data_IF_772473680530
#
_entry.id   IF_772473680530
#
_cell.length_a   1.000
_cell.length_b   1.000
_cell.length_c   1.000
_cell.angle_alpha   90.00
_cell.angle_beta   90.00
_cell.angle_gamma   90.00
#
_symmetry.space_group_name_H-M   'P 1'
#
loop_
_entity.id
_entity.type
_entity.pdbx_description
1 polymer ?
#
# COMPACT_ATOMS: atom_id res chain seq x y z
N UNK A 1 23.63 -7.92 -8.16
CA UNK A 1 22.76 -7.62 -7.65
C UNK A 1 22.36 -6.00 -7.76
N UNK A 2 21.04 -5.94 -7.99
CA UNK A 2 20.98 -4.46 -8.18
C UNK A 2 20.27 -3.98 -7.12
N UNK A 3 20.34 -2.91 -6.64
CA UNK A 3 19.46 -2.21 -6.12
C UNK A 3 18.31 -1.53 -6.32
N UNK A 4 17.26 -1.17 -5.57
CA UNK A 4 16.48 -0.83 -6.19
C UNK A 4 16.65 1.06 -5.83
N UNK A 5 16.35 1.88 -7.15
CA UNK A 5 16.47 3.30 -6.95
C UNK A 5 15.53 4.05 -6.02
N UNK A 6 15.17 4.79 -4.93
CA UNK A 6 14.10 5.02 -4.37
C UNK A 6 13.56 6.94 -5.59
N UNK A 7 12.77 5.93 -6.44
CA UNK A 7 12.25 7.04 -7.34
C UNK A 7 11.46 6.34 -7.40
N UNK A 8 10.24 7.34 -8.69
CA UNK A 8 8.86 6.49 -9.15
C UNK A 8 7.94 6.68 -8.15
N UNK A 9 7.01 5.93 -9.03
CA UNK A 9 5.92 5.61 -8.32
C UNK A 9 6.08 4.79 -6.71
N UNK A 10 7.22 3.61 -6.99
CA UNK A 10 7.18 2.64 -6.03
C UNK A 10 7.93 2.98 -5.02
N UNK A 11 8.92 4.10 -4.83
CA UNK A 11 9.03 4.67 -4.08
C UNK A 11 8.10 5.84 -3.01
N UNK A 12 7.53 6.89 -4.06
CA UNK A 12 6.12 7.79 -3.62
C UNK A 12 5.15 6.37 -2.93
N UNK A 13 5.03 5.30 -3.16
CA UNK A 13 3.96 4.65 -3.27
C UNK A 13 4.44 3.96 -1.72
N UNK A 14 5.37 3.59 -1.22
CA UNK A 14 6.18 2.76 0.04
C UNK A 14 6.31 4.68 0.95
N UNK A 15 6.56 5.50 0.07
CA UNK A 15 6.86 6.70 1.22
C UNK A 15 5.53 7.23 1.82
N UNK A 16 4.31 7.04 1.34
CA UNK A 16 3.12 7.34 1.55
C UNK A 16 2.33 6.35 2.31
N UNK A 17 2.84 5.26 2.06
CA UNK A 17 2.19 3.88 3.59
C UNK A 17 3.05 4.34 4.72
N UNK A 18 3.99 4.33 4.65
CA UNK A 18 5.09 5.12 5.71
C UNK A 18 4.35 6.00 6.46
N UNK A 19 3.69 7.05 5.71
CA UNK A 19 3.56 8.54 6.29
C UNK A 19 1.92 7.88 6.81
N UNK A 20 1.20 7.51 6.34
CA UNK A 20 -0.11 6.58 6.38
C UNK A 20 -0.12 6.07 7.68
N UNK A 21 0.75 5.52 8.37
CA UNK A 21 1.22 4.39 9.55
C UNK A 21 1.60 5.13 10.39
N UNK A 22 2.49 6.10 10.33
CA UNK A 22 3.55 6.60 11.18
C UNK A 22 3.68 8.52 11.02
N UNK A 23 2.65 9.02 10.53
CA UNK A 23 3.06 10.56 10.48
C UNK A 23 1.90 10.69 11.52
N UNK A 24 2.46 11.35 12.65
CA UNK A 24 1.25 12.33 13.70
C UNK A 24 0.51 13.32 12.56
N UNK A 25 0.91 13.81 11.83
CA UNK A 25 0.78 15.06 11.20
C UNK A 25 -0.67 14.11 10.47
N UNK A 26 -0.73 13.38 9.86
CA UNK A 26 -1.19 12.27 9.22
C UNK A 26 -2.64 12.07 9.87
N UNK A 27 -2.16 11.28 11.21
CA UNK A 27 -3.40 10.43 11.50
C UNK A 27 -4.38 11.62 12.41
N UNK A 28 -3.61 13.35 12.24
CA UNK A 28 -4.82 14.16 12.81
C UNK A 28 -5.70 14.21 11.85
N UNK A 29 -5.50 13.95 10.53
CA UNK A 29 -6.50 14.25 9.41
C UNK A 29 -7.09 13.25 9.38
N UNK A 30 -6.66 11.89 9.38
CA UNK A 30 -7.07 10.89 9.13
C UNK A 30 -7.00 9.83 10.41
N UNK A 31 -7.89 9.74 11.59
CA UNK A 31 -7.56 9.38 12.56
C UNK A 31 -7.63 7.72 12.56
N UNK A 32 -8.48 7.09 11.83
CA UNK A 32 -8.37 5.99 11.49
C UNK A 32 -6.61 4.81 11.31
N UNK A 33 -5.92 5.75 10.56
CA UNK A 33 -4.69 5.43 10.17
C UNK A 33 -3.87 4.67 11.29
N UNK A 34 -3.86 5.73 12.65
CA UNK A 34 -3.58 5.46 14.03
C UNK A 34 -3.21 3.66 14.76
N UNK A 35 -4.12 3.12 14.08
CA UNK A 35 -3.66 1.44 13.77
C UNK A 35 -3.05 0.70 12.97
N UNK A 36 -2.97 1.62 11.65
CA UNK A 36 -2.26 0.92 10.78
C UNK A 36 -0.30 0.66 11.06
N UNK A 37 0.02 -0.41 10.46
CA UNK A 37 1.30 -0.77 10.52
C UNK A 37 1.67 -1.37 8.84
N UNK A 38 3.19 -1.17 9.43
CA UNK A 38 3.60 -2.09 8.23
C UNK A 38 4.60 -3.08 8.88
N UNK A 39 4.69 -4.39 7.85
CA UNK A 39 5.80 -5.16 8.08
C UNK A 39 6.89 -4.75 8.39
N UNK A 40 7.54 -5.75 8.77
CA UNK A 40 9.06 -5.37 9.27
C UNK A 40 9.61 -5.41 7.82
N UNK A 41 9.64 -6.56 7.35
CA UNK A 41 10.16 -6.66 5.94
C UNK A 41 10.05 -5.13 5.31
N UNK A 42 8.50 -4.76 5.09
CA UNK A 42 8.70 -3.59 4.60
C UNK A 42 8.92 -2.28 4.54
N UNK A 43 9.41 -2.03 6.18
CA UNK A 43 10.54 -1.06 6.21
C UNK A 43 11.61 -0.70 5.70
N UNK A 44 12.00 -1.37 5.10
CA UNK A 44 13.34 -1.51 4.14
C UNK A 44 12.70 -1.50 2.65
N UNK A 45 12.90 0.10 2.19
CA UNK A 45 12.49 -0.22 1.14
C UNK A 45 12.92 -1.13 -0.26
N UNK A 46 13.93 -1.66 0.00
CA UNK A 46 14.65 -2.48 -1.14
C UNK A 46 13.68 -3.43 -1.18
N UNK A 47 13.04 -4.28 0.34
CA UNK A 47 12.30 -5.37 0.36
C UNK A 47 10.95 -4.76 -0.45
N UNK A 48 10.35 -3.87 -0.20
CA UNK A 48 9.23 -3.87 -0.57
C UNK A 48 9.50 -3.40 -2.09
N UNK A 49 10.28 -2.54 -2.94
CA UNK A 49 10.32 -2.35 -4.22
C UNK A 49 10.60 -3.78 -4.89
N UNK A 50 11.13 -4.69 -4.06
CA UNK A 50 11.27 -5.77 -4.69
C UNK A 50 10.10 -6.80 -5.24
N UNK A 51 9.17 -6.35 -4.18
CA UNK A 51 7.74 -7.19 -4.06
C UNK A 51 7.16 -6.56 -5.03
N UNK A 52 7.09 -5.28 -5.37
CA UNK A 52 6.19 -4.06 -6.27
C UNK A 52 7.08 -4.32 -7.41
N UNK A 53 7.70 -4.92 -8.15
CA UNK A 53 8.32 -4.96 -9.48
C UNK A 53 7.81 -6.33 -9.69
N UNK A 54 7.83 -7.44 -9.12
CA UNK A 54 7.15 -8.21 -9.05
C UNK A 54 5.63 -8.66 -9.35
N UNK A 55 5.14 -7.91 -8.92
CA UNK A 55 3.57 -7.78 -8.55
C UNK A 55 2.63 -6.55 -9.67
N UNK A 56 3.57 -5.72 -9.87
CA UNK A 56 3.31 -4.16 -10.33
C UNK A 56 2.80 -4.70 -11.79
N UNK A 57 2.16 -3.45 -12.24
CA UNK A 57 1.37 -4.10 -13.52
C UNK A 57 0.94 -2.36 -14.05
N UNK A 58 1.04 -2.29 -15.12
CA UNK A 58 0.80 -0.50 -15.51
C UNK A 58 -0.41 0.36 -15.17
N UNK A 59 -0.15 0.91 -14.82
CA UNK A 59 -1.36 2.15 -13.89
C UNK A 59 -2.14 1.02 -12.61
N UNK A 60 -1.52 0.41 -11.94
CA UNK A 60 -1.83 -0.22 -10.58
C UNK A 60 -1.50 0.38 -9.75
N UNK A 61 -2.27 0.01 -8.64
CA UNK A 61 -2.22 0.70 -7.11
C UNK A 61 -2.03 0.01 -5.78
N UNK A 62 -1.57 0.18 -4.98
CA UNK A 62 -1.48 -0.42 -3.85
C UNK A 62 -2.55 -1.11 -2.89
N UNK A 63 -3.25 -1.57 -3.00
CA UNK A 63 -4.40 -1.90 -1.65
C UNK A 63 -4.77 -2.75 -0.71
N UNK A 64 -4.77 -2.61 0.28
CA UNK A 64 -4.35 -3.49 1.49
C UNK A 64 -6.10 -4.15 1.67
N UNK A 65 -7.21 -3.82 1.38
CA UNK A 65 -8.35 -4.21 1.79
C UNK A 65 -9.07 -5.34 1.30
N UNK A 66 -8.71 -5.72 -0.30
CA UNK A 66 -9.03 -6.27 -0.69
C UNK A 66 -9.40 -8.17 -0.56
N UNK A 67 -8.22 -8.00 -0.15
CA UNK A 67 -7.74 -9.73 0.74
C UNK A 67 -8.62 -9.95 2.04
N UNK A 68 -8.32 -8.80 2.48
CA UNK A 68 -8.64 -9.05 4.32
C UNK A 68 -9.80 -7.55 4.30
N UNK A 69 -11.16 -7.52 4.60
CA UNK A 69 -11.59 -5.96 4.63
C UNK A 69 -10.84 -5.53 5.95
N UNK A 70 -10.87 -4.44 6.05
CA UNK A 70 -10.57 -3.68 6.86
C UNK A 70 -8.86 -3.89 7.87
N UNK A 71 -8.61 -4.35 6.80
CA UNK A 71 -6.83 -4.75 7.08
C UNK A 71 -6.07 -3.56 7.85
N UNK A 72 -5.58 -3.45 8.74
CA UNK A 72 -4.42 -2.76 9.38
C UNK A 72 -3.22 -3.19 9.11
N UNK A 73 -2.90 -3.92 8.35
CA UNK A 73 -1.33 -4.38 8.03
C UNK A 73 -0.93 -4.16 6.88
N UNK A 74 -0.46 -3.37 6.40
CA UNK A 74 0.42 -3.28 5.30
C UNK A 74 1.83 -4.57 4.78
N UNK A 75 1.27 -5.29 3.91
CA UNK A 75 2.33 -6.47 4.58
C UNK A 75 2.46 -7.67 2.51
N UNK A 76 3.50 -8.00 2.41
CA UNK A 76 3.58 -8.70 1.24
C UNK A 76 1.57 -10.14 1.07
N UNK A 77 1.69 -10.29 2.09
CA UNK A 77 0.48 -11.32 2.25
C UNK A 77 -1.02 -10.99 2.23
N UNK A 78 -1.07 -9.74 2.79
CA UNK A 78 -2.34 -8.93 2.41
C UNK A 78 -2.48 -7.89 1.17
N UNK A 79 -1.63 -7.07 1.18
CA UNK A 79 -2.00 -6.17 -0.26
C UNK A 79 -1.67 -7.24 -1.93
N UNK A 80 -2.29 -6.20 -2.11
CA UNK A 80 -2.04 -6.47 -3.80
C UNK A 80 -2.15 -5.03 -4.44
N UNK A 81 -1.94 -5.21 -5.92
CA UNK A 81 -1.71 -4.07 -6.99
C UNK A 81 -2.54 -4.68 -7.33
N UNK A 82 -2.94 -3.54 -7.78
CA UNK A 82 -5.22 -3.67 -8.60
C UNK A 82 -4.53 -2.35 -9.57
N UNK A 83 -5.18 -2.36 -10.67
CA UNK A 83 -6.04 -1.39 -11.92
C UNK A 83 -6.49 -0.38 -11.28
N UNK A 84 -6.30 0.54 -11.47
CA UNK A 84 -6.95 1.46 -10.95
C UNK A 84 -8.83 2.07 -11.57
N UNK A 85 -9.01 1.77 -12.59
CA UNK A 85 -10.10 1.06 -12.72
C UNK A 85 -10.86 0.03 -12.21
N UNK A 86 -9.80 -1.11 -12.00
CA UNK A 86 -10.72 -2.07 -11.02
C UNK A 86 -10.81 -1.82 -9.55
N UNK A 87 -9.86 -1.28 -9.24
CA UNK A 87 -9.83 -0.58 -7.63
C UNK A 87 -11.30 0.40 -7.42
N UNK A 88 -11.86 1.47 -7.99
CA UNK A 88 -12.82 2.00 -7.98
C UNK A 88 -13.99 1.12 -8.02
N UNK A 89 -14.02 0.14 -9.16
CA UNK A 89 -15.16 -1.06 -9.42
C UNK A 89 -15.43 -1.56 -8.38
N UNK A 90 -14.37 -1.83 -7.68
CA UNK A 90 -14.43 -2.72 -6.49
C UNK A 90 -15.05 -2.18 -5.34
N UNK A 91 -14.47 -0.85 -5.11
CA UNK A 91 -14.85 0.29 -4.27
C UNK A 91 -16.01 0.56 -4.03
N UNK A 92 -16.72 0.62 -5.00
CA UNK A 92 -17.89 1.03 -5.35
C UNK A 92 -19.10 -0.13 -4.96
N UNK A 93 -18.69 -1.13 -5.70
CA UNK A 93 -19.54 -2.68 -5.36
C UNK A 93 -19.14 -2.74 -3.45
N UNK A 94 -18.34 -2.34 -2.83
CA UNK A 94 -18.00 -2.97 -1.94
C UNK A 94 -19.13 -2.02 -0.87
N UNK A 95 -19.51 -0.57 -0.98
CA UNK A 95 -20.62 0.07 -0.51
C UNK A 95 -21.45 0.16 -1.20
N UNK A 96 -22.29 -0.76 -2.13
CA UNK A 96 -23.39 -0.95 -2.46
C UNK A 96 -24.69 -1.58 -1.78
N UNK A 97 -23.45 -2.28 -0.88
CA UNK A 97 -25.16 -3.30 -0.36
C UNK A 97 -25.92 -2.62 0.65
#
# INVERSE_FOLDING_TARGET
>A
MGTYKPTGKVYKTWHNMIIRCYSNNYHQKEPSYKECSVCEEWLNFQNFAKWWYINYFEEGDLDKDLLIKDNKIYSPKYCCILPKQINVALVKNKYRR
#
